data_IF_237940504210
#
_entry.id   IF_237940504210
#
_cell.length_a   1.000
_cell.length_b   1.000
_cell.length_c   1.000
_cell.angle_alpha   90.00
_cell.angle_beta   90.00
_cell.angle_gamma   90.00
#
_symmetry.space_group_name_H-M   'P 1'
#
loop_
_entity.id
_entity.type
_entity.pdbx_description
1 polymer ?
#
# COMPACT_ATOMS: atom_id res chain seq x y z
N UNK A 1 -14.99 8.95 17.76
CA UNK A 1 -13.87 9.76 18.53
C UNK A 1 -12.57 9.17 19.17
N UNK A 2 -11.56 9.62 17.99
CA UNK A 2 -10.39 8.87 18.07
C UNK A 2 -9.45 9.63 17.82
N UNK A 3 -8.59 10.55 18.41
CA UNK A 3 -7.63 11.10 18.14
C UNK A 3 -6.14 11.06 17.19
N UNK A 4 -6.55 10.70 16.14
CA UNK A 4 -4.97 10.65 15.29
C UNK A 4 -4.89 12.48 15.37
N UNK A 5 -3.98 12.85 16.75
CA UNK A 5 -2.72 13.71 16.56
C UNK A 5 -1.19 12.57 16.62
N UNK A 6 -0.26 13.14 16.26
CA UNK A 6 -0.09 14.91 16.39
C UNK A 6 1.33 14.22 15.39
N UNK A 7 1.82 14.71 14.49
CA UNK A 7 3.21 15.30 13.47
C UNK A 7 2.97 16.47 12.88
N UNK A 8 3.49 17.45 13.31
CA UNK A 8 3.72 19.23 12.79
C UNK A 8 4.09 18.65 11.24
N UNK A 9 3.96 17.82 10.19
CA UNK A 9 4.08 17.67 9.15
C UNK A 9 3.49 17.77 8.19
N UNK A 10 2.64 18.72 7.46
CA UNK A 10 1.80 18.93 6.31
C UNK A 10 0.38 18.02 6.43
N UNK A 11 -0.45 19.67 6.53
CA UNK A 11 -1.86 18.89 6.95
C UNK A 11 -2.39 17.87 5.97
N UNK A 12 -2.48 16.69 6.16
CA UNK A 12 -3.36 15.27 4.91
C UNK A 12 -4.81 16.15 4.62
N UNK A 13 -4.94 16.73 3.53
CA UNK A 13 -6.37 17.02 3.73
C UNK A 13 -7.15 16.04 3.25
N UNK A 14 -8.11 15.73 4.10
CA UNK A 14 -8.73 14.68 3.92
C UNK A 14 -10.13 15.03 3.11
N UNK A 15 -10.79 15.36 2.13
CA UNK A 15 -11.77 15.46 1.46
C UNK A 15 -12.74 14.04 1.31
N UNK A 16 -13.65 13.91 1.67
CA UNK A 16 -15.12 12.70 1.41
C UNK A 16 -14.95 11.66 2.78
N UNK A 17 -16.60 11.62 2.99
CA UNK A 17 -16.78 9.87 3.57
C UNK A 17 -16.13 8.50 3.23
N UNK A 18 -16.29 8.06 4.11
CA UNK A 18 -15.83 6.53 4.24
C UNK A 18 -16.22 5.58 3.30
N UNK A 19 -14.94 4.85 2.97
CA UNK A 19 -15.40 3.02 2.69
C UNK A 19 -14.31 2.32 2.03
N UNK A 20 -13.95 1.93 3.81
CA UNK A 20 -12.94 0.84 3.51
C UNK A 20 -13.79 -0.07 3.45
N UNK A 21 -14.64 -0.58 2.37
CA UNK A 21 -15.34 -2.01 1.93
C UNK A 21 -14.61 -2.83 2.13
N UNK A 22 -14.03 -4.03 3.20
CA UNK A 22 -13.31 -5.25 2.98
C UNK A 22 -14.54 -6.15 1.88
N UNK A 23 -13.75 -6.61 0.82
CA UNK A 23 -14.35 -7.30 0.18
C UNK A 23 -13.73 -9.22 0.20
N UNK A 24 -13.74 -9.56 1.22
CA UNK A 24 -13.48 -10.69 1.55
C UNK A 24 -14.27 -12.01 0.67
N UNK A 25 -13.51 -12.15 -0.47
CA UNK A 25 -14.12 -13.36 -0.97
C UNK A 25 -12.92 -13.04 -2.05
N UNK A 26 -11.66 -13.63 -1.27
CA UNK A 26 -10.10 -14.34 -2.42
C UNK A 26 -10.04 -15.81 -2.09
N UNK A 27 -10.03 -16.52 -2.82
CA UNK A 27 -9.58 -17.77 -2.78
C UNK A 27 -7.91 -17.63 -2.24
N UNK A 28 -7.69 -16.90 -1.89
CA UNK A 28 -5.86 -16.29 -2.00
C UNK A 28 -5.63 -17.89 -1.37
N UNK A 29 -4.44 -18.81 -1.63
CA UNK A 29 -3.98 -19.97 -1.43
C UNK A 29 -3.17 -19.65 0.11
N UNK A 30 -3.93 -20.49 1.13
CA UNK A 30 -3.39 -20.43 2.60
C UNK A 30 -1.70 -20.73 2.50
N UNK A 31 -1.28 -21.55 1.62
CA UNK A 31 -0.27 -21.48 1.84
C UNK A 31 0.76 -20.19 1.38
N UNK A 32 0.71 -19.52 0.43
CA UNK A 32 1.25 -18.36 -0.22
C UNK A 32 1.04 -17.66 0.88
N UNK A 33 0.01 -17.39 1.59
CA UNK A 33 -0.32 -16.41 2.92
C UNK A 33 1.00 -17.00 3.69
N UNK A 34 1.24 -18.51 4.24
CA UNK A 34 1.76 -18.33 5.05
C UNK A 34 3.50 -18.47 4.75
N UNK A 35 3.47 -18.61 3.15
CA UNK A 35 4.49 -18.49 2.99
C UNK A 35 5.08 -17.06 3.24
N UNK A 36 4.73 -15.91 3.24
CA UNK A 36 4.72 -13.90 2.96
C UNK A 36 5.08 -13.79 4.38
N UNK A 37 3.72 -14.60 5.44
CA UNK A 37 3.58 -13.83 6.60
C UNK A 37 3.99 -14.90 7.68
N UNK A 38 4.49 -16.19 7.89
CA UNK A 38 4.69 -16.53 8.74
C UNK A 38 6.19 -17.55 8.24
N UNK A 39 6.82 -17.91 6.97
CA UNK A 39 8.32 -18.72 6.62
C UNK A 39 9.22 -17.75 6.47
N UNK A 40 8.74 -16.49 6.30
CA UNK A 40 9.81 -15.26 5.68
C UNK A 40 10.11 -14.45 7.11
N UNK A 41 10.92 -14.47 7.12
CA UNK A 41 11.58 -13.88 8.31
C UNK A 41 12.09 -12.50 7.80
N UNK A 42 12.23 -11.53 9.02
CA UNK A 42 12.75 -10.14 8.51
C UNK A 42 11.64 -9.06 9.07
N UNK A 43 11.91 -7.76 8.85
CA UNK A 43 11.43 -6.60 9.07
C UNK A 43 11.25 -5.46 8.10
N UNK A 44 10.07 -5.47 7.75
CA UNK A 44 9.60 -4.58 6.63
C UNK A 44 8.97 -3.12 7.35
N UNK A 45 9.69 -2.11 7.00
CA UNK A 45 9.75 -0.76 7.07
C UNK A 45 9.34 -0.43 6.05
N UNK A 46 7.80 0.65 5.30
CA UNK A 46 7.42 1.22 4.15
C UNK A 46 7.15 2.26 4.53
N UNK A 47 6.88 3.54 3.83
CA UNK A 47 6.61 5.00 3.83
C UNK A 47 6.15 5.22 2.36
N UNK A 48 4.84 5.53 2.15
CA UNK A 48 4.31 6.27 1.19
C UNK A 48 4.90 7.03 0.46
N UNK A 49 5.60 8.02 1.07
CA UNK A 49 6.11 9.18 0.21
C UNK A 49 7.69 9.72 0.89
N UNK A 50 8.43 9.96 -0.27
CA UNK A 50 10.31 10.75 0.63
C UNK A 50 9.90 11.62 1.20
N UNK A 51 10.85 11.79 2.00
CA UNK A 51 10.56 13.11 2.68
C UNK A 51 10.49 14.51 1.27
N UNK A 52 10.21 15.00 1.59
CA UNK A 52 9.42 16.72 0.46
C UNK A 52 8.59 16.07 0.08
N UNK A 53 7.88 15.09 -0.29
CA UNK A 53 6.65 14.84 -0.67
C UNK A 53 5.54 14.00 0.20
N UNK A 54 4.33 14.48 -0.30
CA UNK A 54 2.96 14.40 0.22
C UNK A 54 2.56 12.67 -0.05
N UNK A 55 1.72 12.17 0.88
CA UNK A 55 0.96 10.85 0.90
C UNK A 55 0.05 11.47 0.45
N UNK A 56 -0.71 10.87 -0.65
CA UNK A 56 -1.80 11.65 -1.40
C UNK A 56 -3.10 10.64 -1.00
N UNK A 57 -4.08 10.71 -1.53
CA UNK A 57 -5.57 9.73 -1.66
C UNK A 57 -6.38 10.15 -1.98
N UNK A 58 -7.46 9.51 -1.93
CA UNK A 58 -8.63 10.30 -2.75
C UNK A 58 -10.08 9.57 -1.47
N UNK A 59 -11.05 10.16 -1.44
CA UNK A 59 -12.31 9.75 -0.72
C UNK A 59 -12.84 8.53 -0.99
N UNK A 60 -12.54 7.82 -2.25
CA UNK A 60 -13.44 7.23 -2.76
C UNK A 60 -12.65 5.24 -2.66
N UNK A 61 -11.47 5.80 -2.28
CA UNK A 61 -10.55 4.84 -2.49
C UNK A 61 -9.07 4.16 -1.57
N UNK A 62 -9.38 5.61 -0.79
CA UNK A 62 -8.49 5.75 0.13
C UNK A 62 -7.03 6.32 -0.23
N UNK A 63 -6.24 6.16 0.31
CA UNK A 63 -4.51 6.24 0.17
C UNK A 63 -4.24 5.23 -0.68
N UNK A 64 -3.36 6.39 -1.84
CA UNK A 64 -2.99 5.60 -3.20
C UNK A 64 -2.02 4.63 -3.16
N UNK A 65 -1.03 4.33 -1.42
CA UNK A 65 -0.16 3.20 -1.15
C UNK A 65 -0.38 1.97 -0.89
N UNK A 66 -1.21 2.61 0.33
CA UNK A 66 -2.50 1.18 0.75
C UNK A 66 -3.08 0.94 0.02
N UNK A 67 -3.75 1.22 -0.90
CA UNK A 67 -4.97 0.51 -2.04
C UNK A 67 -4.08 -0.45 -2.81
N UNK A 68 -2.59 0.60 -3.39
CA UNK A 68 -1.77 -0.28 -4.29
C UNK A 68 -0.96 -1.44 -3.23
N UNK A 69 -0.58 -1.58 -2.25
CA UNK A 69 -0.60 -2.28 -1.45
C UNK A 69 -1.40 -3.27 -1.68
N UNK A 70 -2.90 -3.52 -0.89
CA UNK A 70 -3.54 -4.55 -0.87
C UNK A 70 -3.71 -5.02 -2.48
N UNK A 71 -3.76 -4.20 -3.31
CA UNK A 71 -3.78 -5.02 -5.13
C UNK A 71 -2.70 -5.85 -5.24
N UNK A 72 -1.20 -5.36 -4.88
CA UNK A 72 -0.14 -5.85 -4.81
C UNK A 72 -0.16 -7.14 -3.93
N UNK A 73 -0.31 -7.16 -2.49
CA UNK A 73 -0.84 -8.85 -2.08
C UNK A 73 -1.17 -9.41 -2.91
N UNK A 74 -2.97 -8.76 -2.69
CA UNK A 74 -4.37 -9.61 -3.59
C UNK A 74 -3.12 -10.74 -4.72
N UNK A 75 -2.41 -9.85 -6.03
CA UNK A 75 -2.02 -10.47 -6.97
C UNK A 75 -1.04 -11.75 -6.44
N UNK A 76 -0.16 -11.05 -5.34
CA UNK A 76 1.03 -12.49 -5.31
C UNK A 76 0.42 -13.44 -4.53
N UNK A 77 -0.54 -13.37 -3.72
CA UNK A 77 -1.40 -14.27 -2.78
C UNK A 77 -2.58 -14.69 -3.86
N UNK A 78 -3.09 -14.25 -5.22
CA UNK A 78 -3.72 -15.28 -6.16
C UNK A 78 -3.55 -16.28 -6.60
N UNK A 79 -4.20 -17.18 -6.81
CA UNK A 79 -3.95 -18.58 -7.42
C UNK A 79 -3.60 -18.96 -8.74
N UNK A 80 -4.27 -17.71 -9.58
CA UNK A 80 -3.50 -17.14 -10.77
C UNK A 80 -1.99 -16.70 -11.04
N UNK A 81 -1.29 -16.66 -9.95
CA UNK A 81 -0.13 -16.37 -9.75
C UNK A 81 1.00 -17.55 -9.87
N UNK A 82 1.73 -17.59 -10.70
CA UNK A 82 2.83 -19.01 -10.35
C UNK A 82 4.53 -18.79 -9.98
N UNK A 83 4.78 -18.05 -9.72
CA UNK A 83 5.65 -17.53 -9.11
C UNK A 83 5.78 -17.58 -7.42
N UNK A 84 6.51 -17.58 -7.12
CA UNK A 84 7.05 -18.20 -5.47
C UNK A 84 6.35 -16.73 -4.97
N UNK A 85 5.41 -16.71 -3.88
CA UNK A 85 5.16 -15.63 -3.00
C UNK A 85 6.62 -14.80 -2.47
N UNK A 86 6.87 -13.55 -2.92
CA UNK A 86 7.96 -12.63 -2.46
C UNK A 86 7.10 -10.99 -1.75
N UNK A 87 7.71 -10.78 -0.63
CA UNK A 87 7.62 -9.14 -0.04
C UNK A 87 8.19 -8.59 -1.14
N UNK A 88 9.54 -8.46 -1.58
CA UNK A 88 10.03 -7.71 -2.34
C UNK A 88 9.05 -7.39 -3.54
N UNK A 89 8.73 -8.14 -4.32
CA UNK A 89 7.57 -8.04 -5.37
C UNK A 89 6.10 -7.52 -4.99
N UNK A 90 5.84 -7.93 -3.81
CA UNK A 90 4.48 -6.93 -3.27
C UNK A 90 5.31 -5.40 -3.14
N UNK A 91 6.11 -5.42 -2.28
CA UNK A 91 6.26 -3.62 -2.30
C UNK A 91 6.98 -2.72 -3.85
N UNK A 92 7.65 -3.67 -4.37
CA UNK A 92 7.62 -2.74 -5.67
C UNK A 92 6.94 -2.69 -6.04
N UNK A 93 5.91 -3.79 -6.81
CA UNK A 93 4.78 -3.34 -7.33
C UNK A 93 4.01 -2.45 -6.88
N UNK A 94 3.79 -2.66 -5.10
CA UNK A 94 3.20 -1.13 -4.64
C UNK A 94 3.93 0.28 -4.93
N UNK A 95 5.01 0.60 -5.17
CA UNK A 95 5.71 1.73 -5.19
C UNK A 95 5.60 2.49 -6.90
N UNK A 96 5.72 1.42 -7.60
CA UNK A 96 5.07 1.30 -9.47
C UNK A 96 4.00 1.85 -9.40
N UNK A 97 2.64 1.40 -8.92
CA UNK A 97 1.48 1.62 -8.69
C UNK A 97 0.82 2.67 -7.95
N UNK A 98 1.71 3.09 -7.10
CA UNK A 98 1.01 4.27 -6.46
C UNK A 98 2.14 6.01 -6.66
N UNK A 99 3.19 5.22 -7.21
CA UNK A 99 3.93 6.75 -8.40
C UNK A 99 2.72 6.94 -9.73
N UNK A 100 2.22 5.46 -10.69
CA UNK A 100 1.53 5.50 -11.48
C UNK A 100 0.20 6.49 -11.25
N UNK A 101 -0.77 5.80 -9.85
CA UNK A 101 -1.85 6.77 -9.47
C UNK A 101 -1.64 8.54 -9.05
N UNK A 102 0.00 8.61 -8.99
CA UNK A 102 -0.01 10.20 -8.28
C UNK A 102 0.44 11.10 -9.70
N UNK A 103 1.31 10.39 -10.30
CA UNK A 103 2.00 11.20 -11.44
C UNK A 103 1.67 11.94 -12.21
N UNK A 104 0.14 11.75 -12.31
CA UNK A 104 -0.54 12.98 -12.56
C UNK A 104 -1.30 13.56 -11.67
N UNK A 105 -1.74 13.57 -10.79
CA UNK A 105 -2.64 14.22 -10.12
C UNK A 105 -2.34 15.45 -9.79
N UNK A 106 -3.52 16.90 -10.18
CA UNK A 106 -3.24 17.88 -9.60
C UNK A 106 -3.57 18.10 -7.92
N UNK A 107 -2.80 18.53 -7.43
CA UNK A 107 -2.71 19.19 -6.10
C UNK A 107 -2.02 17.85 -5.00
N UNK A 108 -1.16 17.23 -5.75
CA UNK A 108 0.23 15.94 -5.00
C UNK A 108 0.98 15.62 -5.82
N UNK A 109 1.97 15.74 -5.24
CA UNK A 109 3.18 15.35 -5.53
C UNK A 109 3.07 14.16 -6.01
N UNK A 110 4.04 13.03 -7.21
CA UNK A 110 4.31 12.00 -7.03
C UNK A 110 4.64 11.42 -6.17
N UNK A 111 4.23 10.25 -5.58
CA UNK A 111 4.37 9.36 -4.03
C UNK A 111 5.31 8.53 -4.63
N UNK A 112 6.44 8.85 -4.78
CA UNK A 112 7.86 7.90 -4.69
C UNK A 112 7.77 6.83 -3.29
N UNK A 113 7.07 6.03 -3.01
CA UNK A 113 7.10 4.82 -1.57
C UNK A 113 8.71 4.52 -1.89
N UNK A 114 8.79 4.48 -0.51
CA UNK A 114 10.38 4.19 0.21
C UNK A 114 10.15 2.84 1.14
N UNK A 115 10.93 1.55 1.01
CA UNK A 115 10.55 0.19 1.88
C UNK A 115 12.40 -0.17 2.06
N UNK A 116 12.37 -0.93 3.56
CA UNK A 116 13.47 -1.03 3.64
C UNK A 116 13.08 -2.51 4.10
N UNK A 117 14.23 -3.63 3.94
CA UNK A 117 13.99 -5.03 4.64
C UNK A 117 15.31 -5.36 5.31
N UNK A 118 14.83 -5.75 6.30
CA UNK A 118 16.39 -6.40 7.15
C UNK A 118 15.75 -8.01 7.79
#
# INVERSE_FOLDING_TARGET
RGDCGNSSIGRTSRSGAASLASRTNERSRLDRLRTLFMETQGNILAAAAQPNETACGNAQTGGYFINSFFGALHKETSYLYEEEPNWQAVLDRTMESATYKTDRLSGCTPQHGIYKMK
#
